data_IF_608015909756
#
_entry.id   IF_608015909756
#
_cell.length_a   1.000
_cell.length_b   1.000
_cell.length_c   1.000
_cell.angle_alpha   90.00
_cell.angle_beta   90.00
_cell.angle_gamma   90.00
#
_symmetry.space_group_name_H-M   'P 1'
#
loop_
_entity.id
_entity.type
_entity.pdbx_description
1 polymer ?
#
# COMPACT_ATOMS: atom_id res chain seq x y z
N UNK A 1 -15.81 49.68 -34.22
CA UNK A 1 -14.82 48.90 -34.04
C UNK A 1 -15.74 48.89 -31.82
N UNK A 2 -15.79 47.66 -31.49
CA UNK A 2 -16.13 47.40 -30.19
C UNK A 2 -15.95 45.77 -30.20
N UNK A 3 -14.16 45.95 -29.51
CA UNK A 3 -14.52 44.24 -29.58
C UNK A 3 -14.66 43.80 -28.04
N UNK A 4 -15.92 42.96 -27.94
CA UNK A 4 -16.26 42.38 -26.81
C UNK A 4 -15.05 41.20 -26.71
N UNK A 5 -14.07 41.20 -25.67
CA UNK A 5 -13.13 39.72 -25.52
C UNK A 5 -12.70 40.39 -23.83
N UNK A 6 -13.31 39.42 -23.30
CA UNK A 6 -12.78 39.74 -21.74
C UNK A 6 -14.20 39.12 -20.86
N UNK A 7 -14.26 38.05 -21.09
CA UNK A 7 -14.64 37.28 -19.44
C UNK A 7 -14.11 35.57 -19.04
N UNK A 8 -13.85 34.95 -20.17
CA UNK A 8 -13.51 33.50 -20.09
C UNK A 8 -12.13 33.40 -19.68
N UNK A 9 -10.97 34.19 -19.22
CA UNK A 9 -10.00 33.79 -18.77
C UNK A 9 -9.54 33.20 -17.28
N UNK A 10 -10.26 33.92 -16.28
CA UNK A 10 -10.21 33.29 -14.84
C UNK A 10 -10.63 32.49 -14.54
N UNK A 11 -11.63 31.46 -15.13
CA UNK A 11 -11.85 30.47 -14.06
C UNK A 11 -11.21 29.50 -14.57
N UNK A 12 -9.87 29.25 -15.42
CA UNK A 12 -8.78 28.58 -15.82
C UNK A 12 -7.79 28.44 -15.18
N UNK A 13 -7.79 29.05 -14.38
CA UNK A 13 -6.39 29.44 -14.06
C UNK A 13 -6.02 29.28 -12.69
N UNK A 14 -7.40 28.80 -11.90
CA UNK A 14 -7.23 28.20 -10.49
C UNK A 14 -7.30 26.80 -9.82
N UNK A 15 -7.22 26.64 -11.31
CA UNK A 15 -7.42 24.40 -11.01
C UNK A 15 -6.19 23.84 -11.47
N UNK A 16 -5.03 24.67 -11.91
CA UNK A 16 -3.44 24.65 -12.12
C UNK A 16 -2.78 25.01 -11.10
N UNK A 17 -3.12 25.76 -10.10
CA UNK A 17 -2.49 25.96 -9.02
C UNK A 17 -2.61 25.20 -7.93
N UNK A 18 -3.52 24.17 -7.82
CA UNK A 18 -3.60 23.23 -6.75
C UNK A 18 -2.65 22.12 -7.30
N UNK A 19 -2.06 21.91 -8.03
CA UNK A 19 -1.60 21.15 -8.57
C UNK A 19 -0.05 20.64 -7.84
N UNK A 20 0.94 21.76 -7.78
CA UNK A 20 2.56 22.02 -7.64
C UNK A 20 2.62 21.85 -6.08
N UNK A 21 1.90 21.64 -5.34
CA UNK A 21 2.12 21.18 -3.37
C UNK A 21 2.28 20.09 -3.16
N UNK A 22 2.07 19.06 -3.77
CA UNK A 22 2.49 17.69 -2.84
C UNK A 22 3.95 18.10 -3.35
N UNK A 23 5.08 17.93 -1.94
CA UNK A 23 6.49 17.98 -1.86
C UNK A 23 6.47 16.60 -1.82
N UNK A 24 7.95 16.13 -2.49
CA UNK A 24 8.33 14.55 -2.65
C UNK A 24 8.29 14.26 -1.33
N UNK A 25 8.34 14.81 -0.60
CA UNK A 25 7.83 14.50 1.15
C UNK A 25 6.34 14.13 1.68
N UNK A 26 5.89 14.89 1.11
CA UNK A 26 3.96 14.47 0.78
C UNK A 26 3.52 13.17 -0.55
N UNK A 27 4.09 13.45 -1.28
CA UNK A 27 4.62 12.39 -1.91
C UNK A 27 4.73 11.08 -1.46
N UNK A 28 6.21 10.94 -0.72
CA UNK A 28 6.46 10.04 -0.02
C UNK A 28 6.05 9.20 1.13
N UNK A 29 5.23 10.16 2.04
CA UNK A 29 4.10 10.18 2.90
C UNK A 29 3.05 9.59 2.77
N UNK A 30 2.11 10.04 1.53
CA UNK A 30 1.54 9.55 1.11
C UNK A 30 1.68 7.94 0.00
N UNK A 31 2.30 7.72 -0.23
CA UNK A 31 3.33 6.21 -0.66
C UNK A 31 3.11 5.25 0.51
N UNK A 32 3.44 6.25 1.81
CA UNK A 32 3.59 5.28 3.02
C UNK A 32 2.12 5.27 3.89
N UNK A 33 1.35 5.69 3.75
CA UNK A 33 -0.41 5.71 4.15
C UNK A 33 -1.14 4.83 3.56
N UNK A 34 -0.89 4.32 1.41
CA UNK A 34 -1.54 3.39 1.24
C UNK A 34 -1.30 2.09 2.22
N UNK A 35 -2.38 1.45 1.81
CA UNK A 35 -2.78 -0.15 2.02
C UNK A 35 -2.01 -0.51 1.11
N UNK A 36 -0.51 -0.87 0.53
CA UNK A 36 0.11 -1.90 -0.62
C UNK A 36 -0.35 -3.47 0.04
N UNK A 37 -0.81 -4.14 -1.29
CA UNK A 37 -1.20 -5.40 -1.17
C UNK A 37 -0.24 -6.02 -2.23
N UNK A 38 0.09 -7.08 -2.40
CA UNK A 38 0.54 -8.26 -2.72
C UNK A 38 -0.36 -8.90 -3.47
N UNK A 39 -0.80 -9.40 -4.12
CA UNK A 39 -1.71 -10.48 -4.97
C UNK A 39 -0.75 -11.47 -5.45
N UNK A 40 -1.11 -12.56 -5.66
CA UNK A 40 -0.21 -14.52 -6.27
C UNK A 40 -0.26 -15.17 -4.74
N UNK A 41 0.71 -15.85 -5.28
CA UNK A 41 1.59 -16.77 -4.43
C UNK A 41 2.74 -16.43 -3.40
N UNK A 42 2.59 -15.88 -2.19
CA UNK A 42 4.22 -15.69 -1.64
C UNK A 42 4.06 -17.07 -0.26
N UNK A 43 5.19 -17.28 0.10
CA UNK A 43 5.62 -17.40 1.00
C UNK A 43 5.96 -16.29 2.04
N UNK A 44 5.15 -16.12 3.72
CA UNK A 44 5.26 -15.43 4.50
C UNK A 44 6.13 -15.69 5.35
N UNK A 45 7.19 -15.10 6.15
CA UNK A 45 7.84 -15.65 7.17
C UNK A 45 8.23 -14.50 8.56
N UNK A 46 7.83 -15.16 9.45
CA UNK A 46 8.09 -14.24 10.64
C UNK A 46 9.20 -14.86 11.32
N UNK A 47 10.36 -13.62 11.64
CA UNK A 47 11.51 -14.46 12.71
C UNK A 47 11.44 -13.25 13.61
N UNK A 48 11.72 -13.71 14.74
CA UNK A 48 12.03 -13.33 15.49
C UNK A 48 12.85 -14.28 17.06
N UNK A 49 14.33 -13.77 16.75
CA UNK A 49 15.69 -14.52 17.13
C UNK A 49 15.29 -16.24 16.65
N UNK A 50 15.27 -16.88 17.75
CA UNK A 50 14.94 -18.93 17.66
C UNK A 50 13.68 -18.60 17.38
N UNK A 51 12.53 -18.22 17.26
CA UNK A 51 11.16 -18.07 16.98
C UNK A 51 11.01 -17.97 15.36
N UNK A 52 10.61 -18.82 14.60
CA UNK A 52 10.38 -18.60 13.11
C UNK A 52 9.03 -19.04 13.11
N UNK A 53 8.00 -18.68 12.23
CA UNK A 53 7.15 -19.19 12.18
C UNK A 53 6.68 -18.63 10.09
N UNK A 54 6.04 -19.93 9.28
CA UNK A 54 6.25 -19.35 8.02
C UNK A 54 4.60 -20.14 7.60
N UNK A 55 4.30 -19.07 6.64
CA UNK A 55 2.80 -19.35 6.07
C UNK A 55 2.63 -19.47 4.62
N UNK A 56 2.29 -19.95 3.77
CA UNK A 56 2.20 -20.03 2.82
C UNK A 56 0.72 -19.52 1.68
N UNK A 57 0.38 -18.81 1.03
CA UNK A 57 -0.45 -17.68 1.01
C UNK A 57 -0.81 -18.08 -0.36
N UNK A 58 -1.72 -18.40 -0.90
CA UNK A 58 -2.01 -19.20 -2.63
C UNK A 58 -3.38 -18.89 -3.03
N UNK A 59 -2.93 -18.03 -4.12
CA UNK A 59 -4.41 -17.34 -4.64
C UNK A 59 -4.84 -16.21 -4.11
N UNK A 60 -4.11 -15.53 -2.80
CA UNK A 60 -4.45 -14.69 -2.29
C UNK A 60 -3.81 -13.55 -2.14
N UNK A 61 -4.10 -12.76 -0.60
CA UNK A 61 -3.61 -11.45 -1.07
C UNK A 61 -3.00 -11.43 0.63
N UNK A 62 -1.66 -10.51 0.06
CA UNK A 62 -0.75 -10.29 1.71
C UNK A 62 -1.00 -8.67 1.32
N UNK A 63 -1.23 -7.64 2.35
CA UNK A 63 -2.28 -6.58 2.79
C UNK A 63 -1.16 -5.85 4.06
N UNK A 64 -0.32 -4.86 3.88
CA UNK A 64 0.32 -3.95 4.72
C UNK A 64 -0.69 -3.23 4.81
N UNK A 65 -0.79 -3.07 6.31
CA UNK A 65 -1.09 -1.36 7.16
C UNK A 65 0.08 -0.67 7.68
N UNK A 66 0.94 0.01 7.08
CA UNK A 66 2.20 0.65 6.84
C UNK A 66 2.44 1.29 7.94
N UNK A 67 1.10 1.91 8.01
CA UNK A 67 1.27 3.32 9.25
C UNK A 67 0.85 2.85 10.66
N UNK A 68 0.57 0.85 11.27
CA UNK A 68 0.51 0.53 12.00
C UNK A 68 1.43 -0.90 12.11
N UNK A 69 2.59 -0.75 11.22
CA UNK A 69 3.56 -1.70 11.22
C UNK A 69 3.22 -3.07 11.24
N UNK A 70 1.99 -3.57 10.50
CA UNK A 70 2.00 -5.26 10.19
C UNK A 70 1.22 -5.53 8.67
N UNK A 71 2.17 -6.66 8.52
CA UNK A 71 1.33 -7.32 7.70
C UNK A 71 0.14 -8.24 7.96
N UNK A 72 -1.16 -8.31 7.19
CA UNK A 72 -2.10 -9.15 7.69
C UNK A 72 -2.65 -10.01 6.07
N UNK A 73 -2.81 -11.29 6.41
CA UNK A 73 -3.52 -12.28 4.98
C UNK A 73 -4.31 -12.97 5.53
N UNK A 74 -4.75 -14.17 5.13
CA UNK A 74 -5.30 -15.80 4.92
C UNK A 74 -4.29 -16.61 4.60
N UNK A 75 -3.96 -17.19 5.48
CA UNK A 75 -3.08 -18.57 5.55
C UNK A 75 -3.92 -19.96 5.72
N UNK A 76 -3.60 -20.93 5.08
CA UNK A 76 -4.15 -22.01 5.51
C UNK A 76 -3.21 -23.02 6.20
N UNK A 77 -3.71 -23.13 7.48
CA UNK A 77 -2.84 -24.25 8.85
C UNK A 77 -3.88 -25.20 8.86
N UNK A 78 -3.26 -26.22 8.65
CA UNK A 78 -4.34 -27.70 9.11
C UNK A 78 -5.18 -27.77 8.44
N UNK A 79 -5.43 -27.29 7.18
CA UNK A 79 -6.68 -27.79 6.07
C UNK A 79 -8.24 -26.38 6.51
N UNK A 80 -7.47 -25.44 7.87
CA UNK A 80 -8.33 -24.92 8.66
C UNK A 80 -7.62 -23.16 7.91
N UNK A 81 -8.76 -22.33 7.28
CA UNK A 81 -8.09 -20.86 7.07
C UNK A 81 -8.12 -19.86 7.97
N UNK A 82 -7.38 -19.35 8.54
CA UNK A 82 -6.99 -18.59 9.32
C UNK A 82 -6.15 -17.31 9.35
N UNK A 83 -7.01 -15.97 10.07
CA UNK A 83 -6.31 -14.33 9.97
C UNK A 83 -5.06 -14.46 10.81
N UNK A 84 -4.00 -13.72 9.93
CA UNK A 84 -2.57 -13.49 10.43
C UNK A 84 -2.07 -12.05 10.34
N UNK A 85 -1.74 -11.84 11.60
CA UNK A 85 -1.05 -10.55 11.40
C UNK A 85 0.29 -10.54 11.98
N UNK A 86 1.22 -9.88 11.24
CA UNK A 86 2.82 -9.95 11.59
C UNK A 86 3.33 -8.67 11.76
N UNK A 87 4.43 -8.49 12.42
CA UNK A 87 5.00 -7.00 12.41
C UNK A 87 5.93 -6.78 10.99
N UNK A 88 5.47 -6.17 10.76
CA UNK A 88 6.32 -5.70 9.13
C UNK A 88 8.06 -6.00 9.12
N UNK A 89 8.59 -4.77 10.28
CA UNK A 89 10.26 -5.40 10.64
C UNK A 89 10.48 -6.54 11.10
N UNK A 90 9.86 -7.69 11.01
CA UNK A 90 10.40 -8.84 10.98
C UNK A 90 9.44 -9.96 10.32
N UNK A 91 8.88 -9.40 9.42
CA UNK A 91 8.27 -9.90 8.32
C UNK A 91 9.24 -10.07 6.64
N UNK A 92 9.05 -11.49 6.11
CA UNK A 92 9.67 -11.33 4.82
C UNK A 92 8.69 -12.47 4.00
N UNK A 93 8.79 -11.52 3.07
CA UNK A 93 7.44 -11.99 1.83
C UNK A 93 8.06 -12.27 0.31
N UNK A 94 8.20 -13.51 0.11
CA UNK A 94 8.93 -14.13 -0.82
C UNK A 94 7.59 -15.04 -2.08
N UNK A 95 7.62 -14.27 -3.24
CA UNK A 95 7.10 -15.43 -4.17
C UNK A 95 7.34 -16.32 -4.49
N UNK A 96 6.62 -17.30 -4.28
CA UNK A 96 6.49 -18.96 -4.67
C UNK A 96 6.31 -18.99 -6.22
N UNK A 97 7.15 -20.10 -6.45
CA UNK A 97 6.45 -20.65 -7.86
C UNK A 97 5.46 -21.49 -8.25
#
# INVERSE_FOLDING_TARGET
MKNHFGFTACAFAGLVLLGTGCTEETQNKLSRIGVTWLEGDYRVTFAEGQHVKQWEVRDSKVTSEAAKGYYYFWAVENGKKIYVQTPIERTYIEEIP
#
